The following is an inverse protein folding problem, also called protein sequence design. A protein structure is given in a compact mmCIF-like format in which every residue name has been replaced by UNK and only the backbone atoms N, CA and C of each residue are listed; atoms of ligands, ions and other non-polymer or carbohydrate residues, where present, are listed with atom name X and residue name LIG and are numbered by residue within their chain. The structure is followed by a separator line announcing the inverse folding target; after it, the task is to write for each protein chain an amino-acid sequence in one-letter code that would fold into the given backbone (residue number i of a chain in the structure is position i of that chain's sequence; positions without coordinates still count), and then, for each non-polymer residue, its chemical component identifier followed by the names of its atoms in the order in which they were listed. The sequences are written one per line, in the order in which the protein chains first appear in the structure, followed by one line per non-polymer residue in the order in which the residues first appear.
data_IF_623694249810
#
_entry.id   IF_623694249810
#
_cell.length_a   1.000
_cell.length_b   1.000
_cell.length_c   1.000
_cell.angle_alpha   90.00
_cell.angle_beta   90.00
_cell.angle_gamma   90.00
#
_symmetry.space_group_name_H-M   'P 1'
#
loop_
_entity.id
_entity.type
_entity.pdbx_description
1 polymer ?
#
# COMPACT_ATOMS: atom_id res chain seq x y z
N UNK A 1 4.72 1.13 -0.19
CA UNK A 1 4.96 2.30 0.24
C UNK A 1 5.98 3.11 0.38
N UNK A 2 7.12 2.77 -0.75
CA UNK A 2 8.51 3.75 -0.77
C UNK A 2 8.85 4.67 -1.18
N UNK A 3 7.32 5.79 -1.66
CA UNK A 3 7.41 7.04 -1.96
C UNK A 3 8.47 7.00 -3.81
N UNK A 4 9.02 8.07 -3.70
CA UNK A 4 9.66 8.33 -5.25
C UNK A 4 11.20 7.81 -5.07
N UNK A 5 11.51 6.41 -4.87
CA UNK A 5 12.81 6.01 -4.99
C UNK A 5 13.52 6.69 -5.96
N UNK A 6 12.96 6.32 -6.97
CA UNK A 6 13.43 6.69 -8.48
C UNK A 6 13.74 7.68 -8.57
N UNK A 7 12.81 8.45 -8.38
CA UNK A 7 13.38 10.20 -8.50
C UNK A 7 14.24 10.64 -7.73
N UNK A 8 14.29 10.06 -6.28
CA UNK A 8 15.73 10.13 -5.23
C UNK A 8 17.15 9.48 -5.91
N UNK A 9 16.84 8.69 -6.80
CA UNK A 9 18.18 8.18 -6.93
C UNK A 9 18.76 8.62 -8.40
N UNK A 10 17.53 9.23 -9.40
CA UNK A 10 18.38 10.01 -10.60
C UNK A 10 18.74 11.38 -9.66
N UNK A 11 18.21 12.35 -8.77
CA UNK A 11 18.22 13.48 -8.24
C UNK A 11 20.04 13.14 -7.58
N UNK A 12 19.69 11.62 -6.85
CA UNK A 12 21.54 11.82 -6.15
C UNK A 12 22.67 11.89 -7.30
N UNK A 13 22.46 10.99 -8.70
CA UNK A 13 23.27 11.41 -9.74
C UNK A 13 23.39 12.69 -10.23
N UNK A 14 22.13 13.28 -10.50
CA UNK A 14 22.73 14.77 -10.72
C UNK A 14 23.24 15.66 -9.60
N UNK A 15 22.99 15.42 -8.25
CA UNK A 15 24.04 16.09 -7.57
C UNK A 15 25.47 15.72 -7.20
N UNK A 16 25.74 14.35 -8.04
CA UNK A 16 27.27 14.18 -8.32
C UNK A 16 27.79 14.40 -9.44
N UNK A 17 26.81 14.44 -10.29
CA UNK A 17 27.43 15.10 -12.17
C UNK A 17 27.63 16.55 -11.46
N UNK A 18 26.62 17.35 -11.62
CA UNK A 18 26.42 18.77 -11.90
C UNK A 18 26.19 19.75 -10.37
N UNK A 19 25.93 19.16 -9.26
CA UNK A 19 25.87 19.83 -8.02
C UNK A 19 24.48 20.31 -7.51
N UNK A 20 24.64 21.00 -6.31
CA UNK A 20 23.48 21.01 -5.78
C UNK A 20 22.66 22.11 -6.72
N UNK A 21 22.73 23.31 -7.21
CA UNK A 21 22.48 24.03 -7.80
C UNK A 21 21.17 23.98 -9.04
N UNK A 22 21.65 22.29 -9.27
CA UNK A 22 21.06 21.48 -10.69
C UNK A 22 20.16 20.30 -9.90
N UNK A 23 19.72 20.07 -8.69
CA UNK A 23 18.58 19.52 -8.08
C UNK A 23 17.23 19.91 -8.41
N UNK A 24 16.43 18.71 -9.16
CA UNK A 24 15.06 19.62 -9.72
C UNK A 24 14.39 19.96 -8.20
N UNK A 25 13.46 21.48 -8.22
CA UNK A 25 12.78 21.88 -7.28
C UNK A 25 11.73 20.92 -6.75
N UNK A 26 11.31 19.58 -7.34
CA UNK A 26 10.39 18.75 -7.46
C UNK A 26 10.54 17.24 -6.99
N UNK A 27 11.90 17.62 -6.63
CA UNK A 27 12.59 16.24 -5.92
C UNK A 27 11.77 16.20 -4.32
N UNK A 28 11.25 16.72 -3.41
CA UNK A 28 10.86 16.28 -1.94
C UNK A 28 9.27 16.19 -2.36
N UNK A 29 8.23 16.79 -3.17
CA UNK A 29 7.40 16.45 -3.43
C UNK A 29 6.72 15.30 -4.06
N UNK A 30 8.32 15.00 -5.05
CA UNK A 30 7.98 13.84 -6.15
C UNK A 30 8.21 12.76 -5.37
N UNK A 31 9.15 12.61 -4.06
CA UNK A 31 9.31 11.88 -2.87
C UNK A 31 8.40 11.08 -2.18
N UNK A 32 7.47 12.03 -1.88
CA UNK A 32 6.97 11.60 -0.07
C UNK A 32 5.69 11.05 -0.88
N UNK A 33 5.63 9.52 -0.22
CA UNK A 33 4.14 9.35 -0.02
C UNK A 33 3.26 9.25 -0.10
N UNK A 34 2.89 10.67 -0.01
CA UNK A 34 1.45 10.77 0.21
C UNK A 34 1.01 11.67 -0.57
N UNK A 35 2.39 12.08 -1.97
CA UNK A 35 1.90 13.24 -2.72
C UNK A 35 0.89 12.49 -4.23
N UNK A 36 0.77 10.92 -4.00
CA UNK A 36 -0.14 10.16 -4.56
C UNK A 36 -1.69 10.43 -4.28
N UNK A 37 -2.09 10.68 -3.16
CA UNK A 37 -3.18 10.50 -2.44
C UNK A 37 -3.68 12.54 -2.50
N UNK A 38 -2.11 13.35 -2.35
CA UNK A 38 -2.37 14.89 -2.62
C UNK A 38 -2.87 15.29 -3.84
N UNK A 39 -2.10 14.46 -4.71
CA UNK A 39 -2.34 14.75 -6.50
C UNK A 39 -3.92 14.27 -6.97
N UNK A 40 -4.20 13.30 -6.18
CA UNK A 40 -5.76 12.99 -6.06
C UNK A 40 -6.58 14.11 -5.83
N UNK A 41 -6.47 14.55 -4.43
CA UNK A 41 -7.20 15.19 -3.54
C UNK A 41 -7.46 16.96 -4.38
N UNK A 42 -5.81 17.32 -4.89
CA UNK A 42 -5.83 18.81 -5.77
C UNK A 42 -6.64 18.19 -7.08
N UNK A 43 -6.74 17.54 -7.98
CA UNK A 43 -7.15 16.89 -9.06
C UNK A 43 -9.10 16.96 -8.67
N UNK A 44 -9.15 16.61 -7.70
CA UNK A 44 -11.12 16.36 -7.27
C UNK A 44 -11.68 17.59 -6.44
N UNK A 45 -10.65 18.62 -6.05
CA UNK A 45 -10.83 19.36 -5.11
C UNK A 45 -11.40 18.63 -3.69
N UNK A 46 -11.10 17.41 -3.43
CA UNK A 46 -11.31 16.63 -2.03
C UNK A 46 -10.71 17.33 -1.18
N UNK A 47 -11.42 18.48 -0.31
CA UNK A 47 -10.55 18.82 1.31
C UNK A 47 -10.89 18.05 2.17
N UNK A 48 -11.21 16.96 2.58
CA UNK A 48 -11.23 15.94 3.74
C UNK A 48 -9.72 15.59 4.41
N UNK A 49 -9.57 14.29 4.99
CA UNK A 49 -8.42 14.13 5.33
C UNK A 49 -7.57 13.23 4.52
N UNK A 50 -6.45 14.11 4.35
CA UNK A 50 -5.47 13.04 2.81
C UNK A 50 -3.95 12.68 3.70
N UNK A 51 -3.89 11.36 3.70
CA UNK A 51 -2.52 11.27 4.56
C UNK A 51 -2.13 9.45 3.89
N UNK A 52 -0.89 9.39 4.08
CA UNK A 52 -0.14 8.12 3.65
C UNK A 52 0.21 6.75 4.91
N UNK A 53 -0.81 6.07 4.63
CA UNK A 53 -0.14 5.07 5.83
C UNK A 53 1.01 4.59 4.66
N UNK A 54 2.14 4.26 5.67
CA UNK A 54 3.55 3.67 5.33
C UNK A 54 3.94 2.55 6.40
N UNK A 55 3.49 0.77 5.56
CA UNK A 55 3.04 -0.20 6.21
C UNK A 55 3.86 -1.15 5.33
N UNK A 56 4.85 -0.84 4.47
CA UNK A 56 5.84 -1.59 3.34
C UNK A 56 4.48 -2.54 2.51
N UNK A 57 4.06 -3.64 2.33
CA UNK A 57 3.62 -4.39 1.43
C UNK A 57 1.90 -4.29 2.04
N UNK A 58 1.62 -4.16 3.16
CA UNK A 58 0.05 -3.87 3.60
C UNK A 58 -0.40 -2.17 3.61
N UNK A 59 0.66 -1.51 2.73
CA UNK A 59 0.09 -0.30 2.73
C UNK A 59 -1.63 0.00 2.58
N UNK A 60 -1.78 -0.36 0.83
CA UNK A 60 -2.77 -0.59 0.01
C UNK A 60 -4.39 -1.26 1.63
N UNK A 61 -3.72 -2.09 1.58
CA UNK A 61 -5.10 -2.61 3.30
C UNK A 61 -5.15 -1.63 3.69
N UNK A 62 -3.79 -1.14 4.42
CA UNK A 62 -4.09 -0.28 5.99
C UNK A 62 -5.03 1.19 5.24
N UNK A 63 -4.67 1.65 4.40
CA UNK A 63 -5.67 3.00 3.91
C UNK A 63 -6.94 2.24 3.79
N UNK A 64 -7.40 1.57 3.36
CA UNK A 64 -8.97 1.09 3.01
C UNK A 64 -9.23 0.67 4.58
N UNK A 65 -8.82 0.04 5.14
CA UNK A 65 -9.05 0.06 6.64
C UNK A 65 -9.49 0.62 7.68
N UNK A 66 -8.02 1.96 6.92
CA UNK A 66 -8.27 3.30 8.13
C UNK A 66 -9.39 3.55 7.83
N UNK A 67 -9.49 4.16 6.33
CA UNK A 67 -10.79 4.72 5.66
C UNK A 67 -12.09 3.82 6.67
N UNK A 68 -12.32 3.06 6.02
CA UNK A 68 -13.34 1.72 6.72
C UNK A 68 -13.51 2.42 8.09
N UNK A 69 -12.79 2.59 9.17
CA UNK A 69 -12.55 3.19 10.30
C UNK A 69 -13.28 4.56 10.60
N UNK A 70 -12.50 5.13 9.84
CA UNK A 70 -13.63 6.98 9.82
C UNK A 70 -14.73 6.71 9.27
N UNK A 71 -14.94 6.31 8.31
CA UNK A 71 -16.60 6.20 7.93
C UNK A 71 -17.59 5.28 8.99
N UNK A 72 -16.84 4.46 9.90
CA UNK A 72 -17.69 3.90 10.72
C UNK A 72 -17.65 4.78 12.48
N UNK A 73 -16.84 5.12 12.42
CA UNK A 73 -17.00 6.42 13.17
C UNK A 73 -17.71 7.62 12.72
N UNK A 74 -17.97 8.36 12.01
CA UNK A 74 -19.12 8.92 11.02
C UNK A 74 -17.72 10.10 11.01
N UNK A 75 -16.70 10.46 11.21
CA UNK A 75 -15.83 11.53 10.71
C UNK A 75 -15.96 11.63 9.31
N UNK A 76 -16.48 11.15 8.48
CA UNK A 76 -16.69 11.21 7.03
C UNK A 76 -17.56 10.12 6.27
N UNK A 77 -18.17 10.84 5.49
CA UNK A 77 -18.89 9.80 4.22
C UNK A 77 -18.31 9.12 3.65
N UNK A 78 -17.37 9.44 2.68
CA UNK A 78 -16.91 8.86 2.14
C UNK A 78 -15.19 8.88 1.75
N UNK A 79 -14.54 8.18 1.12
CA UNK A 79 -13.24 7.65 0.66
C UNK A 79 -12.61 7.44 -0.58
N UNK A 80 -11.35 7.89 -1.27
CA UNK A 80 -10.68 7.16 -1.72
C UNK A 80 -9.89 6.66 -1.36
N UNK A 81 -9.84 5.76 -1.35
CA UNK A 81 -8.26 4.44 -0.65
C UNK A 81 -7.87 3.50 -1.72
N UNK A 82 -6.73 3.33 -1.29
CA UNK A 82 -5.99 2.09 -2.03
C UNK A 82 -4.34 2.57 -2.03
N UNK A 83 -3.99 1.78 -2.80
CA UNK A 83 -2.19 1.91 -2.94
C UNK A 83 -1.98 1.76 -4.62
N UNK A 84 -0.40 2.52 -4.54
CA UNK A 84 0.26 2.85 -5.61
C UNK A 84 1.52 2.57 -5.60
N UNK A 85 2.31 1.85 -6.56
CA UNK A 85 3.72 1.88 -6.45
C UNK A 85 4.25 1.61 -8.10
N UNK A 86 5.38 2.24 -8.18
CA UNK A 86 6.10 2.37 -9.18
C UNK A 86 7.72 2.26 -9.19
N UNK A 87 7.97 1.00 -8.15
CA UNK A 87 9.72 1.23 -7.67
C UNK A 87 10.60 0.09 -8.51
N UNK A 88 10.56 0.03 -9.91
CA UNK A 88 10.85 -1.03 -10.73
C UNK A 88 12.20 0.16 -11.12
N UNK A 89 13.30 0.49 -10.16
CA UNK A 89 14.60 0.77 -10.85
C UNK A 89 15.73 0.52 -10.47
N UNK A 90 16.78 0.22 -10.74
CA UNK A 90 17.76 -0.17 -10.22
C UNK A 90 18.76 -0.40 -8.76
N UNK A 91 18.25 0.69 -8.10
CA UNK A 91 18.48 0.49 -6.40
C UNK A 91 17.36 0.11 -5.96
N UNK A 92 16.25 -0.18 -6.26
CA UNK A 92 15.45 -0.76 -5.57
C UNK A 92 15.36 -2.52 -5.78
N UNK A 93 15.55 -2.99 -7.22
CA UNK A 93 15.99 -4.36 -7.57
C UNK A 93 17.31 -4.57 -6.76
N UNK A 94 18.67 -3.79 -6.82
CA UNK A 94 19.60 -4.50 -6.19
C UNK A 94 19.17 -4.66 -4.25
N UNK A 95 18.51 -3.67 -3.93
CA UNK A 95 18.19 -3.57 -2.85
C UNK A 95 17.28 -4.97 -1.99
N UNK A 96 16.21 -5.20 -2.91
CA UNK A 96 15.57 -6.64 -2.83
C UNK A 96 16.37 -7.82 -2.78
N UNK A 97 17.29 -7.90 -4.35
CA UNK A 97 17.98 -8.97 -4.16
C UNK A 97 19.08 -8.74 -3.22
N UNK A 98 19.39 -7.36 -2.58
CA UNK A 98 20.40 -8.13 -1.38
C UNK A 98 20.24 -8.86 -0.45
N UNK A 99 18.57 -8.79 0.38
CA UNK A 99 18.17 -9.52 0.86
C UNK A 99 17.09 -10.64 0.83
N UNK A 100 17.69 -11.35 -0.64
CA UNK A 100 17.24 -12.46 -1.41
C UNK A 100 16.22 -12.56 -1.29
N UNK A 101 15.05 -11.34 -1.27
CA UNK A 101 13.74 -11.28 -1.41
C UNK A 101 12.94 -11.74 -2.89
N UNK A 102 13.97 -11.57 -3.64
CA UNK A 102 13.57 -11.81 -5.06
C UNK A 102 13.84 -13.15 -5.73
N UNK A 103 12.60 -14.13 -6.40
CA UNK A 103 12.73 -15.47 -7.19
C UNK A 103 14.35 -15.00 -7.63
N UNK A 104 14.25 -15.85 -7.98
CA UNK A 104 15.63 -16.72 -9.21
C UNK A 104 15.61 -17.54 -10.10
N UNK A 105 14.37 -17.49 -10.41
CA UNK A 105 13.46 -18.31 -11.46
C UNK A 105 13.59 -17.65 -12.76
N UNK A 106 14.27 -17.78 -13.99
CA UNK A 106 14.16 -17.28 -14.74
C UNK A 106 13.15 -17.17 -15.79
N UNK A 107 12.36 -17.89 -15.71
CA UNK A 107 10.95 -18.57 -16.39
C UNK A 107 9.82 -17.69 -15.67
N UNK A 108 9.41 -16.57 -16.60
CA UNK A 108 8.30 -15.40 -16.07
C UNK A 108 7.11 -16.44 -15.55
N UNK A 109 6.71 -17.40 -16.29
CA UNK A 109 5.12 -17.74 -16.20
C UNK A 109 5.83 -18.62 -14.85
N UNK A 110 6.71 -19.27 -13.89
CA UNK A 110 7.14 -19.61 -12.99
C UNK A 110 7.12 -18.91 -11.87
N UNK A 111 7.54 -17.50 -11.94
CA UNK A 111 8.53 -17.01 -11.09
C UNK A 111 7.67 -16.12 -10.26
N UNK A 112 6.16 -15.75 -10.64
CA UNK A 112 5.36 -15.52 -9.40
C UNK A 112 3.98 -16.67 -8.99
N UNK A 113 4.54 -17.28 -8.05
CA UNK A 113 4.00 -18.39 -7.60
C UNK A 113 3.86 -18.17 -5.97
N UNK A 114 2.59 -17.34 -5.62
CA UNK A 114 2.39 -17.03 -4.30
C UNK A 114 1.69 -18.49 -3.89
N UNK A 115 2.13 -18.40 -2.00
CA UNK A 115 1.08 -20.03 -1.37
C UNK A 115 1.67 -20.87 -2.35
N UNK A 116 2.37 -21.30 -3.32
CA UNK A 116 3.37 -22.56 -3.70
C UNK A 116 4.42 -22.96 -3.13
N UNK A 117 4.18 -24.34 -3.07
CA UNK A 117 5.46 -24.86 -1.69
C UNK A 117 7.08 -24.18 -2.51
N UNK A 118 7.19 -24.52 -3.60
CA UNK A 118 8.47 -24.33 -4.24
C UNK A 118 9.00 -22.92 -4.52
N UNK A 119 7.79 -21.90 -4.25
CA UNK A 119 8.11 -20.71 -4.69
C UNK A 119 9.61 -20.09 -4.03
N UNK A 120 10.31 -18.83 -4.10
CA UNK A 120 11.94 -19.13 -3.40
C UNK A 120 11.78 -17.29 -3.66
N UNK A 121 11.10 -16.35 -3.90
CA UNK A 121 10.51 -15.47 -3.74
C UNK A 121 9.84 -14.59 -4.07
N UNK A 122 9.57 -13.21 -4.26
CA UNK A 122 8.56 -12.52 -4.94
C UNK A 122 9.04 -11.76 -6.48
N UNK A 123 8.07 -11.49 -7.04
CA UNK A 123 8.75 -10.57 -8.42
C UNK A 123 8.05 -8.87 -7.87
N UNK A 124 9.01 -7.88 -8.64
CA UNK A 124 8.50 -6.58 -8.47
C UNK A 124 7.31 -6.29 -9.38
N UNK A 125 6.07 -5.79 -9.01
CA UNK A 125 5.05 -5.24 -10.18
C UNK A 125 5.08 -3.37 -9.45
N UNK A 126 4.63 -2.99 -10.59
CA UNK A 126 3.87 -1.54 -10.88
C UNK A 126 2.72 -1.65 -11.10
N UNK A 127 1.59 -0.79 -10.43
CA UNK A 127 0.21 -0.45 -10.30
C UNK A 127 -0.14 0.16 -9.61
N UNK A 128 -0.97 0.89 -9.82
CA UNK A 128 -2.82 1.44 -8.68
C UNK A 128 -3.71 0.66 -8.69
N UNK A 129 -4.24 0.49 -7.74
CA UNK A 129 -5.62 -0.46 -7.26
C UNK A 129 -6.10 1.07 -6.13
N UNK A 130 -7.04 1.69 -6.24
CA UNK A 130 -8.07 2.53 -5.36
C UNK A 130 -9.36 2.29 -5.70
N UNK A 131 -10.08 2.12 -4.32
CA UNK A 131 -11.39 2.21 -4.46
C UNK A 131 -12.31 3.33 -3.62
N UNK A 132 -13.56 3.37 -4.21
CA UNK A 132 -14.30 4.54 -3.50
C UNK A 132 -15.19 4.04 -2.80
N UNK A 133 -14.87 4.58 -1.53
CA UNK A 133 -15.62 3.70 -0.32
C UNK A 133 -17.15 5.07 0.18
N UNK A 134 -17.68 4.57 0.90
CA UNK A 134 -18.41 5.12 1.43
C UNK A 134 -19.65 4.77 2.33
N UNK A 135 -20.22 5.47 3.40
CA UNK A 135 -20.94 4.82 4.14
C UNK A 135 -22.86 4.19 2.95
N UNK A 136 -23.02 3.14 3.77
CA UNK A 136 -24.11 2.52 3.20
C UNK A 136 -25.45 3.62 3.28
N UNK A 137 -25.82 4.74 3.95
CA UNK A 137 -26.60 5.41 3.90
C UNK A 137 -26.49 7.27 2.52
N UNK A 138 -25.20 6.91 3.00
CA UNK A 138 -24.33 8.15 1.39
C UNK A 138 -24.71 7.18 0.08
N UNK A 139 -24.88 6.27 0.21
CA UNK A 139 -24.69 5.11 -1.46
C UNK A 139 -26.14 4.83 -1.87
N UNK A 140 -26.80 4.81 -0.82
CA UNK A 140 -28.22 4.44 -0.98
C UNK A 140 -29.17 5.79 -1.25
N UNK A 141 -28.51 6.76 -0.56
CA UNK A 141 -29.42 8.42 -1.04
C UNK A 141 -28.88 8.67 -2.21
N UNK A 142 -27.90 8.35 -3.40
CA UNK A 142 -27.52 8.54 -4.18
C UNK A 142 -27.91 7.64 -5.32
N UNK A 143 -28.76 6.25 -5.11
CA UNK A 143 -28.42 5.06 -5.97
C UNK A 143 -27.29 4.53 -6.12
N UNK A 144 -26.24 4.47 -5.07
CA UNK A 144 -25.34 3.90 -6.04
C UNK A 144 -25.33 2.30 -6.37
N UNK A 145 -24.65 2.01 -7.54
CA UNK A 145 -24.16 0.95 -7.71
C UNK A 145 -23.35 -0.14 -6.70
N UNK A 146 -23.71 -0.68 -5.57
CA UNK A 146 -23.05 -1.15 -4.60
C UNK A 146 -22.36 -2.42 -5.27
N UNK A 147 -21.04 -2.73 -5.43
CA UNK A 147 -19.80 -3.64 -6.21
C UNK A 147 -19.78 -5.20 -4.65
N UNK A 148 -19.51 -4.41 -3.15
CA UNK A 148 -19.53 -5.40 -1.91
C UNK A 148 -19.63 -4.09 -1.10
N UNK A 149 -19.38 -5.14 0.32
CA UNK A 149 -19.74 -3.99 1.75
C UNK A 149 -18.26 -4.24 2.69
N UNK A 150 -17.72 -4.00 3.06
CA UNK A 150 -16.54 -3.88 3.64
C UNK A 150 -17.25 -4.10 5.43
N UNK A 151 -17.13 -5.15 5.77
CA UNK A 151 -17.83 -5.39 7.04
C UNK A 151 -16.56 -5.78 8.41
N UNK A 152 -15.23 -5.67 8.05
CA UNK A 152 -14.23 -5.55 8.87
C UNK A 152 -12.76 -5.18 8.50
N UNK A 153 -11.92 -4.83 9.47
CA UNK A 153 -10.72 -4.53 9.08
C UNK A 153 -10.00 -4.98 10.52
N UNK A 154 -8.72 -5.39 10.32
CA UNK A 154 -7.80 -5.86 11.56
C UNK A 154 -6.36 -6.06 10.92
N UNK A 155 -5.40 -5.42 11.90
CA UNK A 155 -4.21 -5.01 12.15
C UNK A 155 -3.35 -5.97 13.13
N UNK A 156 -2.60 -6.07 12.53
CA UNK A 156 -1.34 -6.83 14.01
C UNK A 156 0.16 -6.26 13.34
N UNK A 157 1.04 -6.97 14.36
CA UNK A 157 2.26 -6.68 14.16
C UNK A 157 3.46 -7.31 14.83
N UNK A 158 3.76 -8.54 14.05
CA UNK A 158 4.49 -9.72 14.57
C UNK A 158 5.39 -9.43 15.89
N UNK A 159 6.03 -8.54 15.94
CA UNK A 159 7.06 -7.84 16.98
C UNK A 159 7.67 -9.32 16.89
N UNK A 160 8.64 -9.45 15.96
CA UNK A 160 9.66 -11.10 16.07
C UNK A 160 11.08 -10.49 14.85
N UNK A 161 11.11 -9.89 14.16
CA UNK A 161 11.75 -9.81 13.13
C UNK A 161 12.55 -8.85 12.00
N UNK A 162 12.56 -8.02 11.68
CA UNK A 162 12.48 -6.79 10.76
C UNK A 162 12.03 -7.38 9.17
N UNK A 163 12.42 -8.42 8.93
CA UNK A 163 11.59 -8.54 7.77
C UNK A 163 11.23 -10.39 7.74
N UNK A 164 11.38 -11.43 8.67
CA UNK A 164 10.87 -12.54 8.78
C UNK A 164 9.65 -12.38 9.72
N UNK A 165 8.58 -12.81 9.00
CA UNK A 165 7.51 -13.36 9.69
C UNK A 165 7.49 -14.45 10.73
N UNK A 166 6.26 -14.20 11.99
CA UNK A 166 6.38 -15.08 12.82
C UNK A 166 6.33 -16.53 12.94
N UNK A 167 6.90 -17.31 13.62
CA UNK A 167 6.57 -18.92 13.44
C UNK A 167 5.22 -19.28 13.64
N UNK A 168 4.62 -19.83 12.46
CA UNK A 168 3.49 -20.11 12.47
C UNK A 168 2.55 -18.95 12.20
N UNK A 169 3.12 -18.10 11.72
CA UNK A 169 2.34 -17.12 11.02
C UNK A 169 1.19 -16.31 12.28
N UNK A 170 1.23 -15.75 14.01
CA UNK A 170 0.76 -15.79 14.16
C UNK A 170 0.33 -14.50 14.48
N UNK A 171 1.38 -13.23 13.62
CA UNK A 171 0.31 -11.89 13.80
C UNK A 171 -0.31 -11.94 12.90
N UNK A 172 -0.29 -12.67 11.21
CA UNK A 172 -0.84 -12.50 10.54
C UNK A 172 -2.34 -13.31 10.67
N UNK A 173 -2.49 -14.31 11.65
CA UNK A 173 -3.46 -14.97 12.29
C UNK A 173 -4.41 -13.95 13.15
N UNK A 174 -3.88 -13.28 13.66
CA UNK A 174 -4.16 -12.08 15.33
C UNK A 174 -5.17 -11.04 13.79
N UNK A 175 -4.25 -10.89 12.90
CA UNK A 175 -4.65 -9.95 12.00
C UNK A 175 -6.30 -10.36 11.45
N UNK A 176 -6.51 -11.26 10.91
CA UNK A 176 -7.53 -12.52 10.39
C UNK A 176 -8.37 -12.12 11.54
N UNK A 177 -8.16 -12.62 12.71
CA UNK A 177 -9.29 -12.90 13.58
C UNK A 177 -9.91 -11.37 14.25
N UNK A 178 -8.79 -10.28 13.92
CA UNK A 178 -9.66 -8.84 14.56
C UNK A 178 -10.59 -8.51 13.20
N UNK A 179 -10.09 -8.62 12.30
CA UNK A 179 -11.19 -8.72 11.17
C UNK A 179 -12.31 -9.33 11.37
N UNK A 180 -12.65 -10.21 11.11
CA UNK A 180 -13.25 -11.53 11.56
C UNK A 180 -14.57 -10.86 12.86
N UNK A 181 -13.79 -10.55 14.04
CA UNK A 181 -14.18 -10.17 15.02
C UNK A 181 -15.12 -9.14 14.78
N UNK A 182 -14.34 -7.98 14.06
CA UNK A 182 -15.33 -6.83 14.07
C UNK A 182 -16.02 -6.51 13.22
N UNK A 183 -15.93 -7.76 12.42
CA UNK A 183 -17.17 -8.06 11.52
C UNK A 183 -18.66 -9.12 12.07
N UNK A 184 -18.15 -9.47 13.08
CA UNK A 184 -19.33 -9.67 13.79
C UNK A 184 -20.35 -11.33 13.26
N UNK A 185 -18.74 -11.63 12.00
CA UNK A 185 -19.19 -12.91 11.68
C UNK A 185 -18.59 -14.26 12.49
N UNK A 186 -19.49 -15.56 12.12
CA UNK A 186 -18.64 -16.96 12.52
C UNK A 186 -17.86 -17.52 11.47
N UNK A 187 -16.59 -17.94 11.78
CA UNK A 187 -16.14 -19.20 10.70
C UNK A 187 -16.45 -20.65 11.22
N UNK A 188 -17.02 -21.18 10.59
CA UNK A 188 -17.33 -22.58 11.24
C UNK A 188 -16.68 -23.67 9.79
#
# INVERSE_FOLDING_TARGET
GVGGIMTLSEQFDVLHEKGPDRISPFLIPMMLPDMASGNVSMKLGAKGINYSPVTACATGTDAIGQAYDLIIKGDIDMAIAGGSEAAICPIAVAGFNSVKALSSVSDPELACRPFDKERDGFTLGEGAGVLFIESLDHATSRNANILAEIIGYGASSDAHHITQPSIEGEGAARAMNIAINNAEINYS
#
